data_IF_408760440964
#
_entry.id   IF_408760440964
#
_cell.length_a   1.000
_cell.length_b   1.000
_cell.length_c   1.000
_cell.angle_alpha   90.00
_cell.angle_beta   90.00
_cell.angle_gamma   90.00
#
_symmetry.space_group_name_H-M   'P 1'
#
loop_
_entity.id
_entity.type
_entity.pdbx_description
1 polymer ?
#
# COMPACT_ATOMS: atom_id res chain seq x y z
N UNK A 1 -19.89 11.91 -60.45
CA UNK A 1 -19.43 13.35 -59.19
C UNK A 1 -19.12 12.32 -58.38
N UNK A 2 -17.91 12.66 -57.96
CA UNK A 2 -16.63 13.30 -57.53
C UNK A 2 -16.50 14.19 -56.13
N UNK A 3 -16.60 13.81 -55.47
CA UNK A 3 -15.37 15.15 -54.87
C UNK A 3 -15.31 13.74 -53.31
N UNK A 4 -13.69 13.45 -53.51
CA UNK A 4 -12.64 14.04 -52.71
C UNK A 4 -12.58 13.37 -50.93
N UNK A 5 -11.25 12.88 -51.18
CA UNK A 5 -10.55 12.75 -49.84
C UNK A 5 -10.10 13.58 -49.19
N UNK A 6 -10.02 14.19 -48.06
CA UNK A 6 -9.16 14.94 -46.96
C UNK A 6 -8.80 14.17 -46.02
N UNK A 7 -7.67 13.48 -46.10
CA UNK A 7 -6.68 12.48 -44.61
C UNK A 7 -6.15 13.90 -43.71
N UNK A 8 -6.34 13.79 -42.23
CA UNK A 8 -5.70 14.52 -41.51
C UNK A 8 -4.29 13.69 -41.15
N UNK A 9 -3.34 14.27 -40.98
CA UNK A 9 -2.22 13.93 -40.54
C UNK A 9 -1.90 14.61 -39.17
N UNK A 10 -2.04 13.83 -37.95
CA UNK A 10 -1.18 14.40 -36.78
C UNK A 10 -0.39 13.88 -36.33
N UNK A 11 0.80 14.09 -36.87
CA UNK A 11 2.21 13.68 -36.24
C UNK A 11 2.72 14.34 -35.37
N UNK A 12 2.60 14.21 -34.26
CA UNK A 12 3.11 14.91 -32.89
C UNK A 12 4.26 13.68 -32.05
N UNK A 13 5.67 14.03 -32.46
CA UNK A 13 6.53 13.49 -31.91
C UNK A 13 7.34 14.76 -31.25
N UNK A 14 6.76 14.41 -29.72
CA UNK A 14 7.92 15.11 -28.74
C UNK A 14 8.39 14.98 -27.51
N UNK A 15 9.55 14.10 -27.63
CA UNK A 15 11.01 14.38 -26.48
C UNK A 15 10.69 13.80 -25.10
N UNK A 16 11.54 12.82 -25.03
CA UNK A 16 12.46 12.07 -24.46
C UNK A 16 12.99 13.01 -23.06
N UNK A 17 12.55 13.15 -22.21
CA UNK A 17 13.88 13.96 -21.25
C UNK A 17 14.19 12.82 -20.14
N UNK A 18 15.37 12.16 -20.46
CA UNK A 18 16.24 11.92 -19.71
C UNK A 18 16.46 12.77 -18.46
N UNK A 19 15.78 12.70 -16.97
CA UNK A 19 16.76 13.84 -16.18
C UNK A 19 17.30 12.52 -14.95
N UNK A 20 19.00 12.43 -15.47
CA UNK A 20 19.59 11.60 -14.07
C UNK A 20 19.77 12.98 -12.83
N UNK A 21 19.90 12.35 -11.85
CA UNK A 21 20.48 12.94 -10.90
C UNK A 21 21.26 12.55 -9.59
N UNK A 22 22.48 12.18 -9.81
CA UNK A 22 23.04 11.14 -8.34
C UNK A 22 22.96 12.26 -7.28
N UNK A 23 22.66 11.73 -6.09
CA UNK A 23 23.63 11.87 -4.72
C UNK A 23 23.79 10.78 -3.79
N UNK A 24 25.11 10.48 -3.37
CA UNK A 24 25.63 9.88 -2.84
C UNK A 24 24.72 10.54 -1.28
N UNK A 25 25.12 9.24 -0.11
CA UNK A 25 25.07 9.65 1.39
C UNK A 25 26.01 8.27 1.64
N UNK A 26 27.12 8.37 1.87
CA UNK A 26 27.47 7.26 3.02
C UNK A 26 27.24 7.63 4.54
N UNK A 27 26.76 6.64 5.25
CA UNK A 27 27.00 6.87 6.30
C UNK A 27 27.51 5.62 7.25
N UNK A 28 28.82 5.52 7.26
CA UNK A 28 29.78 4.30 8.36
C UNK A 28 28.90 4.16 9.15
N UNK A 29 28.22 3.26 9.94
CA UNK A 29 28.02 3.07 11.51
C UNK A 29 29.34 2.20 12.11
N UNK A 30 30.70 3.34 12.14
CA UNK A 30 31.48 3.07 12.78
C UNK A 30 30.83 3.00 14.39
N UNK A 31 30.50 1.60 15.28
CA UNK A 31 30.16 1.38 16.59
C UNK A 31 30.47 0.17 17.07
N UNK A 32 31.92 0.30 16.56
CA UNK A 32 32.54 -1.29 18.02
C UNK A 32 32.60 -0.27 19.47
N UNK A 33 31.85 -1.29 20.81
CA UNK A 33 31.91 -0.80 21.86
C UNK A 33 32.11 -2.04 22.48
N UNK A 34 32.91 -3.14 22.84
CA UNK A 34 33.75 -3.58 24.02
C UNK A 34 33.52 -3.37 25.28
N UNK A 35 32.57 -3.39 26.58
CA UNK A 35 33.16 -3.77 27.82
C UNK A 35 31.63 -3.83 28.40
N UNK A 36 32.77 -5.24 29.50
CA UNK A 36 31.69 -5.70 30.39
C UNK A 36 31.12 -5.33 31.15
N UNK A 37 30.26 -6.14 31.90
CA UNK A 37 29.30 -5.75 33.11
C UNK A 37 28.36 -6.76 33.39
N UNK A 38 28.86 -7.93 34.45
CA UNK A 38 27.73 -8.88 34.78
C UNK A 38 26.41 -7.77 35.40
N UNK A 39 25.56 -8.69 35.51
CA UNK A 39 24.29 -8.45 36.52
C UNK A 39 23.66 -7.06 36.02
N UNK A 40 22.21 -7.55 35.73
CA UNK A 40 20.92 -7.63 35.64
C UNK A 40 19.72 -7.64 34.86
N UNK A 41 19.61 -8.95 34.49
CA UNK A 41 19.05 -9.21 33.39
C UNK A 41 17.57 -8.60 33.54
N UNK A 42 17.10 -7.78 33.12
CA UNK A 42 15.44 -7.23 33.20
C UNK A 42 14.80 -8.41 32.23
N UNK A 43 14.26 -8.83 33.09
CA UNK A 43 13.02 -9.74 32.07
C UNK A 43 12.10 -9.17 30.89
N UNK A 44 12.99 -9.50 29.45
CA UNK A 44 12.85 -9.44 28.54
C UNK A 44 11.27 -8.97 28.18
N UNK A 45 10.48 -8.77 28.79
CA UNK A 45 8.99 -8.40 27.71
C UNK A 45 9.17 -9.04 26.42
N UNK A 46 8.64 -9.80 25.71
CA UNK A 46 8.08 -10.68 25.08
C UNK A 46 8.03 -9.53 23.89
N UNK A 47 9.74 -9.60 23.06
CA UNK A 47 9.47 -8.88 22.07
C UNK A 47 8.68 -9.61 20.67
N UNK A 48 7.64 -9.58 20.90
CA UNK A 48 6.77 -10.46 19.80
C UNK A 48 7.05 -9.67 18.64
N UNK A 49 8.62 -9.80 17.90
CA UNK A 49 8.37 -10.02 16.65
C UNK A 49 6.85 -10.07 15.77
N UNK A 50 6.03 -8.66 16.10
CA UNK A 50 4.67 -9.30 15.39
C UNK A 50 4.56 -9.32 14.41
N UNK A 51 4.34 -10.47 14.22
CA UNK A 51 3.85 -10.83 12.80
C UNK A 51 2.86 -9.86 11.95
N UNK A 52 3.94 -9.41 11.03
CA UNK A 52 2.70 -8.68 9.88
C UNK A 52 0.95 -8.57 9.58
N UNK A 53 0.71 -9.93 9.67
CA UNK A 53 -0.83 -10.38 9.73
C UNK A 53 -1.20 -9.42 11.18
N UNK A 54 -0.80 -10.25 12.05
CA UNK A 54 -1.19 -9.79 13.46
C UNK A 54 -0.85 -8.04 13.58
N UNK A 55 -0.23 -6.97 12.97
CA UNK A 55 -0.17 -5.90 13.17
C UNK A 55 -1.23 -5.27 12.08
N UNK A 56 -1.25 -5.36 11.22
CA UNK A 56 -2.38 -5.63 9.79
C UNK A 56 -3.62 -5.57 10.93
N UNK A 57 -4.27 -6.57 10.78
CA UNK A 57 -5.63 -6.59 11.84
C UNK A 57 -5.30 -6.11 13.38
N UNK A 58 -4.32 -5.82 14.00
CA UNK A 58 -4.46 -4.50 15.25
C UNK A 58 -4.72 -3.20 14.50
N UNK A 59 -4.20 -2.93 13.55
CA UNK A 59 -4.07 -1.12 13.24
C UNK A 59 -5.26 -1.25 12.58
N UNK A 60 -6.34 -2.32 11.88
CA UNK A 60 -7.91 -2.40 10.71
C UNK A 60 -8.17 -2.24 12.08
N UNK A 61 -8.85 -2.87 13.17
CA UNK A 61 -9.39 -2.97 14.67
C UNK A 61 -9.62 -1.52 15.14
N UNK A 62 -8.17 -1.10 15.59
CA UNK A 62 -7.91 0.08 15.79
C UNK A 62 -8.39 1.39 15.16
N UNK A 63 -8.46 1.09 13.40
CA UNK A 63 -9.05 2.52 13.02
C UNK A 63 -10.43 2.23 12.79
N UNK A 64 -11.03 1.09 13.16
CA UNK A 64 -12.15 1.28 13.66
C UNK A 64 -13.26 2.17 12.41
N UNK A 65 -13.18 1.53 11.31
CA UNK A 65 -13.97 1.89 10.18
C UNK A 65 -15.40 2.69 9.99
N UNK A 66 -15.85 3.45 9.96
CA UNK A 66 -17.15 3.38 9.91
C UNK A 66 -18.32 3.10 8.90
N UNK A 67 -17.77 2.56 7.98
CA UNK A 67 -18.60 1.63 6.95
C UNK A 67 -18.52 0.16 7.46
N UNK A 68 -17.68 -0.49 8.40
CA UNK A 68 -17.87 -1.69 8.92
C UNK A 68 -19.10 -1.51 9.96
N UNK A 69 -19.41 -0.40 10.84
CA UNK A 69 -19.85 -0.56 12.23
C UNK A 69 -20.99 -1.04 12.45
N UNK A 70 -21.95 -1.88 11.25
CA UNK A 70 -23.12 -2.57 11.13
C UNK A 70 -22.59 -3.92 10.64
N UNK A 71 -21.89 -4.34 9.88
CA UNK A 71 -21.30 -4.98 9.21
C UNK A 71 -20.14 -5.25 8.75
N UNK A 72 -18.99 -5.58 8.83
CA UNK A 72 -17.66 -5.50 8.90
C UNK A 72 -17.67 -7.07 8.18
N UNK A 73 -16.08 -7.66 7.53
CA UNK A 73 -15.53 -8.96 7.51
C UNK A 73 -14.91 -9.48 8.78
N UNK A 74 -14.71 -10.69 8.73
CA UNK A 74 -13.76 -11.02 9.90
C UNK A 74 -12.64 -10.77 9.74
N UNK A 75 -11.54 -10.99 11.18
CA UNK A 75 -10.12 -11.13 10.52
C UNK A 75 -9.61 -12.43 9.63
N UNK A 76 -10.07 -13.65 9.96
CA UNK A 76 -10.08 -14.32 8.61
C UNK A 76 -9.86 -13.81 7.38
N UNK A 77 -11.09 -13.26 6.92
CA UNK A 77 -11.92 -12.66 5.63
C UNK A 77 -10.52 -11.76 5.35
N UNK A 78 -9.69 -10.88 6.53
CA UNK A 78 -9.01 -10.01 5.94
C UNK A 78 -7.79 -10.35 5.73
N UNK A 79 -7.54 -11.10 6.39
CA UNK A 79 -6.00 -11.84 6.42
C UNK A 79 -5.07 -11.77 5.32
N UNK A 80 -5.68 -12.71 4.27
CA UNK A 80 -5.27 -12.93 2.94
C UNK A 80 -4.63 -11.48 2.27
N UNK A 81 -5.33 -10.35 2.16
CA UNK A 81 -5.53 -9.40 1.33
C UNK A 81 -4.02 -8.44 1.40
N UNK A 82 -2.90 -8.05 2.43
CA UNK A 82 -2.20 -7.83 2.47
C UNK A 82 -1.24 -8.39 2.07
N UNK A 83 -0.78 -9.75 1.97
CA UNK A 83 0.28 -9.96 0.96
C UNK A 83 -0.02 -10.46 -0.57
N UNK A 84 -1.37 -10.01 -0.88
CA UNK A 84 -1.86 -10.49 -2.20
C UNK A 84 -1.77 -8.92 -2.94
N UNK A 85 -1.93 -7.57 -1.85
CA UNK A 85 -1.79 -6.54 -3.05
C UNK A 85 -0.37 -6.26 -3.23
N UNK A 86 0.48 -6.29 -2.03
CA UNK A 86 1.88 -6.19 -1.37
C UNK A 86 2.05 -6.85 -3.04
N UNK A 87 2.17 -8.18 -3.59
CA UNK A 87 2.40 -8.82 -4.74
C UNK A 87 1.66 -7.75 -6.04
N UNK A 88 0.79 -7.29 -6.24
CA UNK A 88 0.46 -6.51 -7.04
C UNK A 88 0.74 -5.54 -7.30
N UNK A 89 1.26 -4.44 -6.07
CA UNK A 89 1.43 -3.71 -5.88
C UNK A 89 3.18 -3.82 -6.62
N UNK A 90 4.07 -4.83 -6.31
CA UNK A 90 5.30 -4.81 -6.91
C UNK A 90 5.66 -5.03 -8.21
N UNK A 91 4.06 -5.89 -8.89
CA UNK A 91 3.24 -6.48 -10.61
C UNK A 91 3.31 -4.90 -11.03
N UNK A 92 3.40 -3.66 -9.95
CA UNK A 92 3.38 -2.25 -11.00
C UNK A 92 1.71 -2.26 -11.03
N UNK A 93 0.59 -2.59 -10.41
CA UNK A 93 -0.84 -2.32 -10.38
C UNK A 93 -0.69 -1.08 -9.89
N UNK A 94 -1.95 -0.38 -9.51
CA UNK A 94 -2.04 0.51 -9.30
C UNK A 94 -3.05 0.00 -7.86
N UNK A 95 -3.27 1.00 -6.94
CA UNK A 95 -4.31 1.02 -6.07
C UNK A 95 -6.07 1.17 -6.17
N UNK A 96 -6.15 1.42 -7.80
CA UNK A 96 -7.49 1.54 -8.07
C UNK A 96 -7.66 0.18 -8.86
N UNK A 97 -5.92 -0.60 -9.59
CA UNK A 97 -6.51 -2.04 -9.67
C UNK A 97 -6.76 -2.93 -8.45
N UNK A 98 -6.22 -2.91 -7.13
CA UNK A 98 -6.51 -3.47 -5.99
C UNK A 98 -7.74 -3.40 -5.25
N UNK A 99 -8.18 -2.09 -5.78
CA UNK A 99 -9.68 -2.33 -5.43
C UNK A 99 -11.07 -2.63 -6.30
N UNK A 100 -10.60 -2.53 -7.65
CA UNK A 100 -11.24 -3.07 -8.69
C UNK A 100 -11.15 -4.88 -8.70
N UNK A 101 -9.98 -5.30 -8.21
CA UNK A 101 -10.48 -6.88 -8.34
C UNK A 101 -11.24 -7.61 -7.67
N UNK A 102 -12.43 -8.23 -8.34
CA UNK A 102 -13.28 -9.11 -7.66
C UNK A 102 -12.90 -10.25 -7.18
N UNK A 103 -11.74 -10.11 -6.08
CA UNK A 103 -11.88 -10.82 -5.18
C UNK A 103 -11.55 -9.74 -3.79
N UNK A 104 -11.57 -8.85 -3.97
CA UNK A 104 -11.56 -8.17 -2.62
C UNK A 104 -12.44 -7.54 -2.14
N UNK A 105 -13.89 -7.24 -3.22
CA UNK A 105 -15.11 -6.76 -2.85
C UNK A 105 -15.07 -6.11 -1.66
N UNK A 106 -13.55 -4.89 -1.55
CA UNK A 106 -14.05 -3.53 -0.23
C UNK A 106 -14.88 -3.08 -1.29
N UNK A 107 -14.87 -2.76 -2.35
CA UNK A 107 -15.78 -1.83 -2.94
C UNK A 107 -16.58 -2.59 -4.57
N UNK A 108 -17.85 -2.44 -4.99
CA UNK A 108 -18.26 -1.26 -3.96
C UNK A 108 -19.24 -1.59 -2.93
N UNK A 109 -20.02 -0.33 -1.79
CA UNK A 109 -21.46 -1.12 -1.11
C UNK A 109 -22.41 -1.56 -1.87
N UNK A 110 -23.42 -2.79 -1.37
CA UNK A 110 -24.09 -4.17 -1.39
C UNK A 110 -23.23 -5.29 -2.48
N UNK A 111 -22.03 -5.38 -2.31
CA UNK A 111 -20.87 -7.00 -2.16
C UNK A 111 -20.75 -7.24 -0.56
N UNK A 112 -20.79 -8.25 0.09
CA UNK A 112 -21.05 -8.91 1.31
C UNK A 112 -20.36 -8.40 2.08
N UNK A 113 -20.13 -7.13 2.57
CA UNK A 113 -19.72 -6.27 3.55
C UNK A 113 -19.50 -4.45 3.29
N UNK A 114 -19.14 -4.62 2.45
CA UNK A 114 -19.56 -3.44 1.59
C UNK A 114 -18.66 -2.23 1.89
N UNK A 115 -17.30 -1.83 1.84
CA UNK A 115 -16.54 -0.65 2.62
C UNK A 115 -16.70 0.68 1.75
N UNK A 116 -16.69 1.13 2.44
CA UNK A 116 -17.14 2.80 1.51
C UNK A 116 -15.43 3.17 0.94
N UNK A 117 -15.31 3.53 -0.18
CA UNK A 117 -13.87 3.63 -0.85
C UNK A 117 -13.37 4.88 -0.15
N UNK A 118 -13.34 5.89 0.93
CA UNK A 118 -12.57 6.08 1.98
C UNK A 118 -12.07 4.98 2.57
N UNK A 119 -12.23 4.25 3.63
CA UNK A 119 -12.12 3.21 4.34
C UNK A 119 -11.49 2.00 3.05
N UNK A 120 -11.68 1.75 2.17
CA UNK A 120 -11.08 0.98 1.27
C UNK A 120 -9.64 1.76 1.02
N UNK A 121 -9.43 2.46 0.48
CA UNK A 121 -8.13 2.71 0.38
C UNK A 121 -7.21 3.42 1.44
N UNK A 122 -7.84 3.52 2.62
CA UNK A 122 -7.26 3.25 3.96
C UNK A 122 -6.72 2.06 4.50
N UNK A 123 -7.45 1.01 3.97
CA UNK A 123 -7.40 -0.35 4.34
C UNK A 123 -6.35 -0.55 3.99
N UNK A 124 -6.25 -0.33 2.34
CA UNK A 124 -4.39 -1.05 1.80
C UNK A 124 -3.87 -0.04 1.95
N UNK A 125 -3.43 1.21 2.46
CA UNK A 125 -2.68 1.90 3.43
C UNK A 125 -2.15 0.91 4.38
N UNK A 126 -2.59 0.56 5.46
CA UNK A 126 -2.68 -0.33 6.58
C UNK A 126 -1.95 -1.46 6.11
N UNK A 127 -2.27 -2.37 4.91
CA UNK A 127 -2.03 -3.52 4.84
C UNK A 127 -0.60 -3.13 4.04
N UNK A 128 -0.03 -2.23 3.69
CA UNK A 128 1.33 -2.34 3.22
C UNK A 128 1.79 -1.71 3.99
N UNK A 129 1.87 -0.73 4.70
CA UNK A 129 2.75 -0.73 6.27
C UNK A 129 2.64 -1.71 6.90
N UNK A 130 2.11 -2.74 7.03
CA UNK A 130 2.60 -3.80 7.43
C UNK A 130 3.72 -5.02 6.63
N UNK A 131 3.06 -5.16 5.62
CA UNK A 131 3.18 -6.08 4.69
C UNK A 131 4.80 -5.57 3.59
N UNK A 132 4.71 -4.27 3.14
CA UNK A 132 5.17 -3.75 2.36
C UNK A 132 5.55 -2.68 2.06
N UNK A 133 6.05 -2.40 3.48
CA UNK A 133 6.47 -0.63 4.22
C UNK A 133 7.22 -0.13 2.89
N UNK A 134 8.04 -0.62 2.18
CA UNK A 134 8.45 -0.08 1.00
C UNK A 134 8.10 0.93 0.01
N UNK A 135 6.34 0.15 -0.26
CA UNK A 135 5.70 0.49 -1.42
C UNK A 135 4.61 1.65 -0.48
N UNK A 136 4.84 1.96 0.80
CA UNK A 136 3.42 2.84 1.36
C UNK A 136 3.82 4.28 0.26
N UNK A 137 5.13 4.66 0.71
CA UNK A 137 4.98 6.08 -0.30
C UNK A 137 4.69 6.17 -1.30
N UNK A 138 4.97 5.40 -1.99
CA UNK A 138 3.67 4.89 -3.52
C UNK A 138 2.88 5.15 -3.50
N UNK A 139 2.09 4.20 -2.70
CA UNK A 139 0.69 3.98 -2.41
C UNK A 139 0.30 5.17 -2.03
N UNK A 140 0.65 6.48 -1.02
CA UNK A 140 -0.06 7.15 0.01
C UNK A 140 -0.12 8.22 -1.74
N UNK A 141 1.02 8.52 -1.95
CA UNK A 141 0.93 9.32 -3.40
C UNK A 141 0.23 9.13 -4.37
N UNK A 142 0.01 8.08 -4.72
CA UNK A 142 -1.19 7.62 -5.73
C UNK A 142 -2.40 8.24 -5.49
N UNK A 143 -3.21 7.78 -3.82
CA UNK A 143 -4.00 8.33 -3.55
C UNK A 143 -3.96 9.48 -3.64
N UNK A 144 -3.15 10.28 -2.92
CA UNK A 144 -3.41 11.72 -3.48
C UNK A 144 -4.00 12.20 -4.96
N UNK A 145 -2.70 11.53 -5.99
CA UNK A 145 -2.59 11.98 -7.00
C UNK A 145 -4.29 11.65 -7.61
N UNK A 146 -5.07 10.93 -7.04
CA UNK A 146 -6.21 10.56 -7.25
C UNK A 146 -7.73 11.15 -6.86
N UNK A 147 -7.38 11.61 -5.66
CA UNK A 147 -7.77 12.84 -4.96
C UNK A 147 -8.91 11.48 -3.44
N UNK A 148 -8.15 10.50 -3.31
CA UNK A 148 -8.44 9.40 -2.09
C UNK A 148 -8.40 9.23 -0.81
N UNK A 149 -6.90 10.63 -0.82
CA UNK A 149 -6.27 10.37 0.24
C UNK A 149 -5.81 12.15 1.04
#
# INVERSE_FOLDING_TARGET
MMQASTARPWGGTMRTKTLAAILLLLVGLAGCGSDGGEDTKPAAKPTVTANPDQQFLTAVRTRAFESWKDKGPTDEELAPYPAQWCAKLQAGHSVDYLLSLQGANLYPIDMDWGTAKPDAQELVVLGVESHCPALRAQVTQELRDSGGY
#
